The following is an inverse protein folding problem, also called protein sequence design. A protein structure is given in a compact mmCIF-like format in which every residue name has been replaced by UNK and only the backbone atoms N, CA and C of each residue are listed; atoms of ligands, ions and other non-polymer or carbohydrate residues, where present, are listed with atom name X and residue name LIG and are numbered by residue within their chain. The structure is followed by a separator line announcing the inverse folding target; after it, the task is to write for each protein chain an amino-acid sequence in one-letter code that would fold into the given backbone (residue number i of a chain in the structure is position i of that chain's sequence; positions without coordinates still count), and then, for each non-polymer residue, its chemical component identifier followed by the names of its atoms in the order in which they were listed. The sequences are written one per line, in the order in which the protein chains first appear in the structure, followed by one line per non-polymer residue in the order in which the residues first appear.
data_IF_870173327116
#
_entry.id   IF_870173327116
#
_cell.length_a   1.000
_cell.length_b   1.000
_cell.length_c   1.000
_cell.angle_alpha   90.00
_cell.angle_beta   90.00
_cell.angle_gamma   90.00
#
_symmetry.space_group_name_H-M   'P 1'
#
loop_
_entity.id
_entity.type
_entity.pdbx_description
1 polymer ?
#
# COMPACT_ATOMS: atom_id res chain seq x y z
N UNK A 1 14.37 4.74 13.54
CA UNK A 1 13.17 5.56 14.02
C UNK A 1 12.39 4.19 14.03
N UNK A 2 11.30 4.20 15.53
CA UNK A 2 10.73 2.98 15.98
C UNK A 2 9.37 3.36 14.77
N UNK A 3 8.95 1.36 14.97
CA UNK A 3 7.71 1.31 13.94
C UNK A 3 6.41 1.92 14.21
N UNK A 4 6.78 2.31 15.77
CA UNK A 4 4.85 3.03 15.78
C UNK A 4 5.29 4.67 15.53
N UNK A 5 6.35 5.09 15.79
CA UNK A 5 6.79 6.51 14.83
C UNK A 5 6.61 6.16 13.09
N UNK A 6 7.03 5.36 12.80
CA UNK A 6 7.13 4.95 11.18
C UNK A 6 5.61 4.83 11.02
N UNK A 7 4.98 4.04 11.24
CA UNK A 7 3.66 3.59 11.31
C UNK A 7 2.29 5.31 11.49
N UNK A 8 2.27 5.86 12.38
CA UNK A 8 2.15 7.10 12.73
C UNK A 8 2.04 7.95 11.34
N UNK A 9 3.31 8.26 10.72
CA UNK A 9 4.13 8.73 9.68
C UNK A 9 3.04 8.47 8.63
N UNK A 10 3.27 7.33 7.90
CA UNK A 10 2.58 6.54 6.90
C UNK A 10 1.04 6.50 6.81
N UNK A 11 0.57 6.16 8.01
CA UNK A 11 -0.48 6.48 7.72
C UNK A 11 -1.55 7.80 8.12
N UNK A 12 -0.74 8.87 8.72
CA UNK A 12 -0.87 10.41 8.48
C UNK A 12 -0.73 10.44 6.70
N UNK A 13 0.21 10.05 6.10
CA UNK A 13 0.30 10.21 4.49
C UNK A 13 -0.76 9.37 3.85
N UNK A 14 -0.80 8.38 4.20
CA UNK A 14 -2.21 7.85 3.42
C UNK A 14 -3.66 8.42 3.41
N UNK A 15 -4.02 9.78 4.91
CA UNK A 15 -5.01 10.07 5.47
C UNK A 15 -5.11 11.08 4.56
N UNK A 16 -3.89 11.71 4.72
CA UNK A 16 -3.91 13.51 4.09
C UNK A 16 -3.70 13.44 2.22
N UNK A 17 -2.88 12.73 2.18
CA UNK A 17 -2.86 12.57 0.19
C UNK A 17 -2.15 10.77 0.02
N UNK A 18 -4.20 10.59 -0.12
CA UNK A 18 -3.80 9.34 -0.57
C UNK A 18 -3.36 8.74 -1.61
N UNK A 19 -3.75 9.72 -2.85
CA UNK A 19 -2.97 9.64 -4.24
C UNK A 19 -1.80 9.92 -4.59
N UNK A 20 -0.94 10.82 -3.59
CA UNK A 20 0.71 10.39 -3.79
C UNK A 20 1.19 9.35 -2.59
N UNK A 21 0.27 8.71 -1.70
CA UNK A 21 1.11 8.16 -0.92
C UNK A 21 0.60 6.68 -1.40
N UNK A 22 -0.09 6.44 -2.17
CA UNK A 22 -0.57 4.96 -3.39
C UNK A 22 0.49 5.50 -3.96
N UNK A 23 1.05 6.38 -5.45
CA UNK A 23 1.87 6.33 -5.77
C UNK A 23 3.24 6.03 -5.68
N UNK A 24 3.94 6.93 -4.40
CA UNK A 24 5.01 6.84 -3.74
C UNK A 24 4.76 4.82 -3.61
N UNK A 25 4.67 4.47 -3.05
CA UNK A 25 3.99 2.79 -2.91
C UNK A 25 4.70 2.18 -4.10
N UNK A 26 4.12 2.46 -5.13
CA UNK A 26 3.76 1.61 -6.80
C UNK A 26 4.97 1.81 -6.88
N UNK A 27 5.53 3.38 -6.98
CA UNK A 27 7.24 3.44 -7.67
C UNK A 27 8.46 3.07 -6.84
N UNK A 28 8.55 3.01 -5.25
CA UNK A 28 9.44 2.44 -4.54
C UNK A 28 9.39 0.62 -5.24
N UNK A 29 8.33 0.22 -5.14
CA UNK A 29 8.20 -1.47 -5.50
C UNK A 29 8.34 -1.80 -6.50
N UNK A 30 8.14 -0.71 -7.57
CA UNK A 30 8.12 -1.39 -9.26
C UNK A 30 8.97 -0.49 -9.88
N UNK A 31 10.18 0.23 -9.28
CA UNK A 31 10.91 1.33 -9.47
C UNK A 31 10.36 2.46 -10.70
N UNK A 32 9.33 2.62 -10.21
CA UNK A 32 9.06 3.73 -11.94
C UNK A 32 8.81 4.70 -11.13
N UNK A 33 9.57 5.58 -12.16
CA UNK A 33 9.46 7.61 -12.15
C UNK A 33 9.24 7.81 -12.51
N UNK A 34 8.47 7.86 -13.68
CA UNK A 34 7.59 8.39 -14.12
C UNK A 34 5.91 8.73 -13.52
N UNK A 35 5.91 9.82 -13.79
CA UNK A 35 4.82 10.33 -13.21
C UNK A 35 3.75 9.71 -13.28
N UNK A 36 3.62 9.91 -14.89
CA UNK A 36 2.57 9.88 -15.93
C UNK A 36 1.71 8.49 -15.71
N UNK A 37 2.80 7.51 -15.68
CA UNK A 37 2.61 5.99 -15.41
C UNK A 37 1.87 5.72 -14.29
N UNK A 38 2.51 6.76 -13.04
CA UNK A 38 1.96 6.52 -11.68
C UNK A 38 0.89 6.89 -11.58
N UNK A 39 0.05 7.83 -12.20
CA UNK A 39 -1.28 8.71 -12.55
C UNK A 39 -1.95 7.53 -13.07
N UNK A 40 -1.56 6.93 -13.77
CA UNK A 40 -2.27 6.37 -14.55
C UNK A 40 -3.48 4.97 -13.53
N UNK A 41 -1.78 4.58 -13.16
CA UNK A 41 -2.13 3.22 -11.93
C UNK A 41 -2.50 3.21 -11.03
N UNK A 42 -2.72 4.67 -10.30
CA UNK A 42 -3.55 4.70 -9.62
C UNK A 42 -4.97 5.04 -9.79
N UNK A 43 -5.16 5.45 -10.83
CA UNK A 43 -6.52 5.47 -11.71
C UNK A 43 -7.31 4.28 -11.75
N UNK A 44 -6.23 3.50 -12.42
CA UNK A 44 -6.95 2.14 -12.30
C UNK A 44 -6.90 1.27 -11.21
N UNK A 45 -6.00 1.61 -10.12
CA UNK A 45 -6.55 1.14 -9.18
C UNK A 45 -7.95 1.54 -7.96
N UNK A 46 -8.17 3.33 -8.25
CA UNK A 46 -9.46 3.52 -7.54
C UNK A 46 -10.62 2.86 -8.35
N UNK A 47 -10.24 3.00 -9.80
CA UNK A 47 -11.79 1.83 -10.34
C UNK A 47 -11.74 0.66 -10.01
N UNK A 48 -11.14 -0.24 -9.36
CA UNK A 48 -11.00 -1.60 -9.19
C UNK A 48 -11.15 -1.75 -7.63
N UNK A 49 -12.14 -2.04 -7.15
CA UNK A 49 -12.56 -2.52 -5.89
C UNK A 49 -12.20 -3.83 -5.61
N UNK A 50 -11.51 -4.54 -6.50
CA UNK A 50 -11.48 -5.80 -5.79
C UNK A 50 -9.46 -5.63 -5.62
N UNK A 51 -8.85 -4.59 -6.15
CA UNK A 51 -7.18 -4.56 -5.85
C UNK A 51 -6.82 -3.97 -4.86
N UNK A 52 -6.43 -4.88 -3.61
CA UNK A 52 -5.61 -4.90 -2.43
C UNK A 52 -4.16 -3.78 -3.21
N UNK A 53 -3.93 -2.67 -2.22
CA UNK A 53 -2.57 -2.09 -1.97
C UNK A 53 -1.63 -3.23 -1.75
N UNK A 54 -1.80 -4.26 -1.07
CA UNK A 54 -0.57 -4.84 -0.60
C UNK A 54 -0.90 -6.66 -1.40
N UNK A 55 -0.16 -7.13 -1.60
CA UNK A 55 -0.15 -8.70 -2.00
C UNK A 55 -1.39 -9.51 -0.97
N UNK A 56 -1.88 -10.41 -1.83
CA UNK A 56 -2.65 -11.25 -1.26
C UNK A 56 -2.51 -12.19 -0.02
N UNK A 57 -0.35 -12.64 -1.01
CA UNK A 57 -0.12 -13.84 0.22
C UNK A 57 0.36 -12.79 1.56
N UNK A 58 0.23 -11.67 2.15
CA UNK A 58 0.47 -10.96 3.48
C UNK A 58 -1.20 -11.67 3.65
N UNK A 59 -2.50 -11.43 3.33
CA UNK A 59 -3.48 -11.94 3.84
C UNK A 59 -3.62 -13.59 4.55
N UNK A 60 -3.13 -14.55 3.52
CA UNK A 60 -2.87 -15.66 4.05
C UNK A 60 -2.05 -16.16 5.08
N UNK A 61 -0.81 -15.48 4.96
CA UNK A 61 0.09 -15.30 6.57
C UNK A 61 -0.57 -14.99 7.57
N UNK A 62 -1.36 -13.50 7.56
CA UNK A 62 -2.19 -13.23 8.68
C UNK A 62 -2.96 -14.25 9.08
N UNK A 63 -3.95 -14.59 8.72
CA UNK A 63 -5.07 -15.95 8.43
C UNK A 63 -4.19 -16.99 9.43
N UNK A 64 -3.01 -17.80 8.56
CA UNK A 64 -2.29 -18.68 9.20
C UNK A 64 -1.62 -18.43 10.51
N UNK A 65 -1.15 -17.15 11.12
CA UNK A 65 -0.69 -16.61 12.01
C UNK A 65 -1.88 -16.66 13.59
N UNK A 66 -2.98 -16.46 12.78
CA UNK A 66 -4.28 -16.46 13.95
C UNK A 66 -4.89 -17.41 13.95
N UNK A 67 -4.45 -18.27 13.24
CA UNK A 67 -4.76 -20.19 13.43
C UNK A 67 -3.90 -20.86 14.39
N UNK A 68 -2.53 -20.32 14.64
CA UNK A 68 -1.43 -21.09 15.21
C UNK A 68 -1.63 -20.52 16.66
N UNK A 69 -2.36 -19.22 17.19
CA UNK A 69 -2.26 -18.46 17.96
C UNK A 69 -3.10 -18.94 18.72
N UNK A 70 -4.48 -19.66 18.58
CA UNK A 70 -5.09 -20.43 19.20
C UNK A 70 -5.17 -21.68 19.41
#
# INVERSE_FOLDING_TARGET
MDYIIIRNHIKKMAETDHKNFVKAVISIEKSIHDELTLNKLYEAYMENDMVDLLNEEFSCMIDNLEEQGR
#
